data_IF_323220426688
#
_entry.id   IF_323220426688
#
_cell.length_a   1.000
_cell.length_b   1.000
_cell.length_c   1.000
_cell.angle_alpha   90.00
_cell.angle_beta   90.00
_cell.angle_gamma   90.00
#
_symmetry.space_group_name_H-M   'P 1'
#
loop_
_entity.id
_entity.type
_entity.pdbx_description
1 polymer ?
#
# COMPACT_ATOMS: atom_id res chain seq x y z
N UNK A 1 23.77 52.81 -37.68
CA UNK A 1 22.98 51.60 -38.47
C UNK A 1 23.77 50.11 -37.48
N UNK A 2 22.60 49.54 -36.57
CA UNK A 2 23.04 48.19 -35.92
C UNK A 2 21.88 48.09 -34.72
N UNK A 3 20.53 47.76 -35.67
CA UNK A 3 19.66 46.97 -34.48
C UNK A 3 19.76 45.65 -34.24
N UNK A 4 20.18 45.52 -32.89
CA UNK A 4 20.08 43.72 -32.19
C UNK A 4 18.78 43.69 -31.89
N UNK A 5 18.20 42.67 -33.03
CA UNK A 5 17.24 42.00 -32.83
C UNK A 5 16.99 41.10 -31.70
N UNK A 6 16.64 41.33 -30.32
CA UNK A 6 16.27 40.25 -29.32
C UNK A 6 14.80 39.37 -30.08
N UNK A 7 15.06 38.21 -30.23
CA UNK A 7 14.34 37.46 -30.08
C UNK A 7 14.12 36.39 -29.19
N UNK A 8 13.04 36.74 -28.33
CA UNK A 8 12.11 35.87 -27.34
C UNK A 8 11.85 35.02 -27.77
N UNK A 9 12.09 33.69 -27.84
CA UNK A 9 11.61 32.09 -27.53
C UNK A 9 10.34 32.27 -26.53
N UNK A 10 9.00 32.39 -26.95
CA UNK A 10 7.81 31.74 -26.41
C UNK A 10 7.44 30.59 -26.66
N UNK A 11 8.19 30.22 -25.65
CA UNK A 11 8.02 28.56 -25.24
C UNK A 11 6.36 28.37 -24.93
N UNK A 12 5.40 28.07 -25.44
CA UNK A 12 3.87 27.99 -24.85
C UNK A 12 3.66 26.28 -25.03
N UNK A 13 3.85 26.27 -23.66
CA UNK A 13 3.47 24.65 -23.21
C UNK A 13 1.48 25.07 -23.43
N UNK A 14 1.44 23.89 -24.36
CA UNK A 14 0.09 23.48 -24.34
C UNK A 14 -0.12 22.47 -22.85
N UNK A 15 -0.37 23.21 -21.92
CA UNK A 15 -1.39 22.15 -20.74
C UNK A 15 -2.33 21.50 -21.55
N UNK A 16 -2.45 20.79 -22.10
CA UNK A 16 -3.75 19.70 -21.78
C UNK A 16 -4.43 19.46 -20.64
N UNK A 17 -5.19 20.11 -20.96
CA UNK A 17 -6.66 19.91 -19.55
C UNK A 17 -6.62 18.34 -19.07
N UNK A 18 -5.87 18.04 -17.78
CA UNK A 18 -6.18 16.95 -16.90
C UNK A 18 -7.50 16.70 -17.01
N UNK A 19 -7.53 15.27 -17.55
CA UNK A 19 -9.09 14.84 -17.51
C UNK A 19 -9.83 15.18 -16.10
N UNK A 20 -10.64 15.49 -15.66
CA UNK A 20 -11.76 15.63 -14.58
C UNK A 20 -11.47 14.10 -14.36
N UNK A 21 -11.53 13.36 -12.79
CA UNK A 21 -12.15 12.45 -12.32
C UNK A 21 -13.32 12.22 -12.36
N UNK A 22 -14.14 11.24 -12.81
CA UNK A 22 -15.44 10.75 -13.53
C UNK A 22 -15.94 10.53 -12.00
N UNK A 23 -17.42 10.54 -11.71
CA UNK A 23 -17.34 10.49 -10.19
C UNK A 23 -18.06 8.79 -10.70
N UNK A 24 -18.69 8.28 -10.04
CA UNK A 24 -19.16 6.98 -10.20
C UNK A 24 -19.94 6.30 -9.19
N UNK A 25 -21.20 6.01 -9.08
CA UNK A 25 -22.36 5.62 -8.34
C UNK A 25 -22.12 4.00 -8.06
N UNK A 26 -21.68 3.76 -7.22
CA UNK A 26 -21.68 2.02 -7.04
C UNK A 26 -22.10 1.76 -5.34
N UNK A 27 -23.59 1.08 -5.44
CA UNK A 27 -23.86 0.67 -4.28
C UNK A 27 -24.39 2.06 -3.06
N UNK A 28 -24.64 3.16 -3.86
CA UNK A 28 -24.65 4.63 -3.13
C UNK A 28 -23.42 5.11 -2.53
N UNK A 29 -22.10 4.45 -3.11
CA UNK A 29 -21.06 5.48 -2.65
C UNK A 29 -20.69 6.14 -4.00
N UNK A 30 -19.95 7.28 -3.65
CA UNK A 30 -19.59 7.58 -4.78
C UNK A 30 -18.01 7.58 -5.28
N UNK A 31 -17.83 6.84 -5.87
CA UNK A 31 -16.36 6.94 -6.57
C UNK A 31 -15.95 7.53 -7.41
N UNK A 32 -14.77 7.80 -7.22
CA UNK A 32 -13.90 9.19 -8.32
C UNK A 32 -13.03 8.37 -8.67
N UNK A 33 -13.24 7.97 -10.44
CA UNK A 33 -12.53 7.19 -11.11
C UNK A 33 -12.00 7.66 -12.42
N UNK A 34 -10.60 7.09 -12.82
CA UNK A 34 -9.72 7.79 -13.89
C UNK A 34 -8.52 6.94 -14.30
N UNK A 35 -7.99 7.13 -14.84
CA UNK A 35 -6.24 6.66 -14.81
C UNK A 35 -5.57 6.72 -14.03
N UNK A 36 -4.62 6.42 -13.65
CA UNK A 36 -3.90 6.19 -12.61
C UNK A 36 -3.16 7.48 -12.45
N UNK A 37 -2.75 8.27 -13.36
CA UNK A 37 -2.04 9.82 -13.12
C UNK A 37 -3.61 10.11 -12.70
N UNK A 38 -4.61 10.78 -13.11
CA UNK A 38 -5.66 11.57 -12.76
C UNK A 38 -5.71 10.98 -11.12
N UNK A 39 -6.32 9.72 -10.76
CA UNK A 39 -6.00 9.04 -9.30
C UNK A 39 -5.00 9.91 -8.48
N UNK A 40 -3.91 9.18 -8.80
CA UNK A 40 -2.72 9.56 -7.99
C UNK A 40 -2.86 10.96 -7.74
N UNK A 41 -2.96 11.89 -8.51
CA UNK A 41 -2.56 13.37 -8.41
C UNK A 41 -4.22 14.36 -7.34
N UNK A 42 -5.22 13.32 -7.78
CA UNK A 42 -6.28 14.06 -6.60
C UNK A 42 -5.85 13.58 -5.50
N UNK A 43 -5.92 12.20 -5.38
CA UNK A 43 -5.39 11.32 -3.88
C UNK A 43 -4.67 12.28 -3.06
N UNK A 44 -3.36 12.29 -3.84
CA UNK A 44 -2.40 13.25 -3.26
C UNK A 44 -2.93 14.66 -2.54
N UNK A 45 -3.94 15.45 -3.64
CA UNK A 45 -4.12 16.70 -3.13
C UNK A 45 -5.09 16.89 -1.90
N UNK A 46 -6.20 15.74 -1.95
CA UNK A 46 -6.70 15.22 -0.47
C UNK A 46 -5.74 15.08 0.68
N UNK A 47 -4.85 14.15 0.41
CA UNK A 47 -4.35 13.98 1.64
C UNK A 47 -3.39 14.84 2.28
N UNK A 48 -3.12 15.74 0.91
CA UNK A 48 -1.82 16.47 1.72
C UNK A 48 -0.96 16.28 2.34
N UNK A 49 -0.14 17.21 3.27
CA UNK A 49 0.96 16.54 3.67
C UNK A 49 1.04 15.26 4.44
N UNK A 50 -0.06 14.83 4.80
CA UNK A 50 -0.32 13.89 5.76
C UNK A 50 0.20 12.33 5.15
N UNK A 51 0.53 11.51 6.24
CA UNK A 51 1.69 10.37 6.19
C UNK A 51 0.33 9.24 5.77
N UNK A 52 0.35 9.05 4.71
CA UNK A 52 -0.19 7.74 4.02
C UNK A 52 0.34 6.09 4.72
N UNK A 53 -0.84 5.32 5.07
CA UNK A 53 -0.56 3.95 5.11
C UNK A 53 -1.52 3.09 4.91
N UNK A 54 -0.76 2.49 3.92
CA UNK A 54 -1.56 1.36 3.20
C UNK A 54 -1.32 0.11 4.02
N UNK A 55 -2.63 -0.51 4.28
CA UNK A 55 -2.47 -2.09 4.63
C UNK A 55 -2.60 -2.97 3.54
N UNK A 56 -1.75 -4.14 3.02
CA UNK A 56 -1.88 -5.02 2.23
C UNK A 56 -2.35 -6.31 3.19
N UNK A 57 -3.51 -7.19 2.37
CA UNK A 57 -3.76 -8.77 3.09
C UNK A 57 -4.59 -9.12 2.18
N UNK A 58 -5.11 -9.98 2.47
CA UNK A 58 -6.23 -11.13 2.09
C UNK A 58 -7.14 -10.33 1.93
N UNK A 59 -7.93 -10.45 0.93
CA UNK A 59 -9.01 -9.51 0.71
C UNK A 59 -10.52 -10.65 0.64
N UNK A 60 -10.86 -11.41 0.09
CA UNK A 60 -12.23 -12.11 0.05
C UNK A 60 -11.98 -13.52 0.42
N UNK A 61 -11.15 -13.86 0.34
CA UNK A 61 -9.91 -15.42 0.76
C UNK A 61 -9.87 -14.91 2.80
N UNK A 62 -10.44 -13.36 3.25
CA UNK A 62 -10.42 -13.96 5.08
C UNK A 62 -9.20 -13.95 5.43
N UNK A 63 -9.61 -14.28 6.26
CA UNK A 63 -8.02 -14.75 7.66
C UNK A 63 -8.39 -15.76 8.97
N UNK A 64 -8.02 -16.83 9.02
CA UNK A 64 -8.31 -18.19 9.95
C UNK A 64 -7.96 -17.18 10.94
N UNK A 65 -7.68 -16.00 11.69
CA UNK A 65 -7.46 -15.61 12.93
C UNK A 65 -7.71 -14.01 12.57
N UNK A 66 -8.63 -13.56 12.48
CA UNK A 66 -9.07 -12.25 11.68
C UNK A 66 -8.85 -11.32 13.09
N UNK A 67 -9.10 -12.02 14.42
CA UNK A 67 -9.09 -11.40 16.12
C UNK A 67 -7.50 -10.87 15.57
N UNK A 68 -6.77 -12.03 15.63
CA UNK A 68 -5.23 -11.48 15.78
C UNK A 68 -5.15 -10.39 14.66
N UNK A 69 -5.30 -10.52 13.36
CA UNK A 69 -5.30 -9.59 12.41
C UNK A 69 -5.43 -8.06 13.18
N UNK A 70 -7.02 -7.69 13.31
CA UNK A 70 -7.04 -6.80 13.85
C UNK A 70 -6.86 -6.23 15.18
N UNK A 71 -6.73 -6.84 16.07
CA UNK A 71 -5.39 -6.72 17.26
C UNK A 71 -3.83 -5.87 17.07
N UNK A 72 -3.45 -6.38 15.99
CA UNK A 72 -2.22 -5.70 15.39
C UNK A 72 -2.78 -4.98 15.00
N UNK A 73 -3.22 -4.72 14.09
CA UNK A 73 -3.88 -3.20 13.13
C UNK A 73 -3.95 -2.37 14.20
N UNK A 74 -4.81 -2.55 15.13
CA UNK A 74 -4.98 -1.33 16.01
C UNK A 74 -4.13 -1.21 16.93
N UNK A 75 -3.03 -2.08 17.57
CA UNK A 75 -1.78 -1.71 18.25
C UNK A 75 -1.17 -0.78 17.24
N UNK A 76 -1.06 -1.49 15.79
CA UNK A 76 0.16 -0.07 14.96
C UNK A 76 -0.97 1.11 14.66
N UNK A 77 -1.70 1.19 14.91
CA UNK A 77 -2.63 1.99 14.54
C UNK A 77 -2.57 3.78 16.19
N UNK A 78 -2.79 2.99 17.12
CA UNK A 78 -2.70 3.08 18.28
C UNK A 78 -1.37 4.57 18.70
N UNK A 79 0.09 3.99 18.10
CA UNK A 79 1.60 4.69 17.21
C UNK A 79 1.06 5.88 16.15
N UNK A 80 -0.16 5.89 16.30
CA UNK A 80 -0.30 6.95 14.71
C UNK A 80 -1.20 8.25 15.40
N UNK A 81 -1.05 9.64 14.34
CA UNK A 81 -1.90 10.93 15.10
C UNK A 81 -2.99 10.66 13.74
N UNK A 82 -4.71 10.41 13.60
CA UNK A 82 -5.19 10.35 13.18
C UNK A 82 -5.39 11.27 12.76
N UNK A 83 -5.11 12.66 13.03
CA UNK A 83 -5.02 14.05 11.77
C UNK A 83 -3.51 14.28 11.07
N UNK A 84 -2.19 13.29 11.71
CA UNK A 84 -1.37 13.63 10.62
C UNK A 84 -1.21 12.11 9.69
N UNK A 85 -2.50 11.43 9.53
CA UNK A 85 -2.23 9.91 9.14
C UNK A 85 -3.69 9.73 8.40
N UNK A 86 -3.31 9.46 7.17
CA UNK A 86 -4.53 8.43 6.50
C UNK A 86 -4.59 6.67 6.69
N UNK A 87 -5.40 6.37 6.49
CA UNK A 87 -5.56 4.79 6.20
C UNK A 87 -5.81 4.73 4.46
N UNK A 88 -5.07 3.78 4.05
CA UNK A 88 -5.43 3.41 2.73
C UNK A 88 -5.59 1.52 2.46
N UNK A 89 -6.71 1.22 1.66
CA UNK A 89 -7.02 0.20 1.72
C UNK A 89 -7.66 -0.50 0.15
N UNK A 90 -7.29 -1.37 -0.22
CA UNK A 90 -7.84 -1.92 -1.39
C UNK A 90 -9.80 -1.81 -1.84
N UNK A 91 -10.35 -1.10 -1.07
CA UNK A 91 -12.08 -0.89 -1.00
C UNK A 91 -12.42 -2.26 -1.07
N UNK A 92 -11.74 -3.86 -0.62
CA UNK A 92 -12.85 -4.53 -0.12
C UNK A 92 -13.47 -4.80 1.22
N UNK A 93 -15.11 -5.00 1.61
CA UNK A 93 -15.31 -4.79 2.70
C UNK A 93 -15.24 -6.35 3.78
N UNK A 94 -14.25 -6.55 3.21
CA UNK A 94 -14.16 -8.79 3.61
C UNK A 94 -12.47 -8.40 3.60
N UNK A 95 -12.33 -8.87 4.39
CA UNK A 95 -10.54 -9.32 5.05
C UNK A 95 -9.88 -8.26 5.35
N UNK A 96 -8.63 -7.95 4.90
CA UNK A 96 -8.27 -6.59 5.06
C UNK A 96 -9.15 -5.33 5.77
N UNK A 97 -10.33 -5.46 4.52
CA UNK A 97 -10.95 -4.54 5.06
C UNK A 97 -11.46 -4.27 6.26
N UNK A 98 -11.70 -4.81 7.11
CA UNK A 98 -12.15 -5.12 8.35
C UNK A 98 -11.30 -4.18 9.14
N UNK A 99 -10.22 -3.68 9.01
CA UNK A 99 -9.74 -2.30 9.10
C UNK A 99 -10.21 -0.81 9.28
N UNK A 100 -10.98 -0.57 7.80
CA UNK A 100 -11.89 -0.11 7.71
C UNK A 100 -12.73 1.03 8.97
N UNK A 101 -13.24 0.16 9.33
CA UNK A 101 -14.07 0.32 10.60
C UNK A 101 -13.50 0.48 11.68
N UNK A 102 -12.66 -0.26 12.21
CA UNK A 102 -11.48 0.24 13.14
C UNK A 102 -10.78 1.35 13.18
N UNK A 103 -10.45 1.47 12.03
CA UNK A 103 -9.65 2.73 11.42
C UNK A 103 -10.41 4.34 12.10
N UNK A 104 -11.99 4.31 11.68
CA UNK A 104 -12.96 5.24 11.58
C UNK A 104 -12.98 5.38 12.69
N UNK A 105 -13.39 4.09 13.91
CA UNK A 105 -13.66 4.20 15.13
C UNK A 105 -12.51 4.65 15.94
N UNK A 106 -11.20 4.42 15.38
CA UNK A 106 -9.90 5.35 16.22
C UNK A 106 -9.79 7.46 15.87
N UNK A 107 -10.97 7.36 14.30
CA UNK A 107 -10.61 9.22 14.32
C UNK A 107 -9.81 9.00 12.75
N UNK A 108 -9.13 7.82 12.39
CA UNK A 108 -8.56 8.14 10.69
C UNK A 108 -9.72 8.50 9.76
N UNK A 109 -9.44 9.07 8.68
CA UNK A 109 -9.67 9.53 7.26
C UNK A 109 -9.09 8.12 6.42
N UNK A 110 -9.75 7.48 5.50
CA UNK A 110 -10.33 6.59 5.31
C UNK A 110 -9.97 6.58 3.75
N UNK A 111 -9.44 5.88 3.25
CA UNK A 111 -9.04 6.15 1.31
C UNK A 111 -9.27 4.43 1.09
N UNK A 112 -9.31 4.44 -0.14
CA UNK A 112 -9.17 2.86 -1.12
C UNK A 112 -9.28 3.53 -2.26
N UNK A 113 -8.10 2.86 -3.04
CA UNK A 113 -7.61 2.51 -4.47
C UNK A 113 -8.31 1.12 -4.80
N UNK A 114 -8.82 0.74 -6.08
CA UNK A 114 -9.10 -0.61 -6.57
C UNK A 114 -9.40 -0.52 -7.98
N UNK A 115 -8.86 -1.27 -8.82
CA UNK A 115 -9.43 -1.38 -9.83
C UNK A 115 -10.30 -1.56 -10.47
N UNK A 116 -10.75 -0.97 -11.69
CA UNK A 116 -12.25 -0.75 -12.37
C UNK A 116 -12.70 -2.80 -12.58
N UNK A 117 -11.83 -3.32 -12.85
CA UNK A 117 -12.35 -4.81 -12.72
C UNK A 117 -13.16 -5.04 -11.14
N UNK A 118 -13.14 -4.49 -10.08
CA UNK A 118 -13.69 -4.63 -8.96
C UNK A 118 -15.18 -4.44 -9.06
N UNK A 119 -15.19 -3.54 -9.89
CA UNK A 119 -16.61 -2.61 -9.72
C UNK A 119 -17.85 -4.22 -9.38
N UNK A 120 -18.18 -4.67 -9.98
CA UNK A 120 -19.04 -6.04 -9.74
C UNK A 120 -18.99 -6.57 -8.27
N UNK A 121 -17.81 -6.04 -7.49
CA UNK A 121 -17.69 -6.83 -6.37
C UNK A 121 -17.74 -5.89 -4.50
N UNK A 122 -18.21 -4.47 -4.88
CA UNK A 122 -18.17 -3.75 -4.49
C UNK A 122 -19.45 -3.42 -3.61
N UNK A 123 -20.45 -4.33 -3.59
CA UNK A 123 -21.55 -4.55 -2.56
C UNK A 123 -21.16 -4.48 -1.17
N UNK A 124 -22.11 -3.78 -0.54
CA UNK A 124 -21.62 -3.83 0.78
C UNK A 124 -19.95 -2.92 1.54
N UNK A 125 -19.64 -2.14 0.71
CA UNK A 125 -18.33 -1.26 0.87
C UNK A 125 -19.13 -0.24 1.66
N UNK A 126 -18.58 -0.08 2.67
CA UNK A 126 -18.69 1.16 3.78
C UNK A 126 -17.06 1.39 4.80
N UNK A 127 -17.20 2.31 5.45
CA UNK A 127 -16.51 3.04 5.83
C UNK A 127 -15.06 3.00 5.49
N UNK A 128 -14.86 4.05 4.26
CA UNK A 128 -14.22 4.08 3.40
C UNK A 128 -14.65 5.83 2.45
N UNK A 129 -13.79 6.54 3.38
CA UNK A 129 -14.26 8.08 2.94
C UNK A 129 -14.10 8.41 1.76
N UNK A 130 -12.93 7.99 1.20
CA UNK A 130 -12.32 8.67 -0.54
C UNK A 130 -12.05 7.23 -1.20
N UNK A 131 -12.99 6.45 -1.65
CA UNK A 131 -13.01 5.50 -2.37
C UNK A 131 -12.48 6.00 -4.00
N UNK A 132 -11.86 4.95 -4.57
CA UNK A 132 -11.10 5.43 -6.20
C UNK A 132 -11.36 4.00 -6.79
N UNK A 133 -11.83 4.53 -8.41
CA UNK A 133 -11.43 3.08 -8.91
C UNK A 133 -10.42 3.48 -10.38
N UNK A 134 -9.51 2.80 -10.45
CA UNK A 134 -8.34 2.73 -11.25
C UNK A 134 -8.42 2.06 -12.80
N UNK A 135 -8.64 2.68 -13.92
CA UNK A 135 -8.67 2.26 -14.95
C UNK A 135 -7.82 1.44 -15.58
N UNK A 136 -7.79 -0.02 -14.99
CA UNK A 136 -7.31 -1.18 -15.18
C UNK A 136 -7.51 -2.65 -15.67
N UNK A 137 -7.12 -3.27 -16.70
CA UNK A 137 -7.63 -4.44 -17.22
C UNK A 137 -7.40 -5.19 -16.37
N UNK A 138 -6.54 -5.25 -15.30
CA UNK A 138 -6.20 -6.68 -14.26
C UNK A 138 -6.53 -6.41 -12.80
N UNK A 139 -6.45 -7.20 -11.88
CA UNK A 139 -6.75 -7.05 -10.52
C UNK A 139 -5.46 -6.64 -10.13
N UNK A 140 -4.96 -5.74 -10.58
CA UNK A 140 -3.42 -5.53 -9.82
C UNK A 140 -2.10 -6.87 -10.07
N UNK A 141 -1.20 -6.25 -9.21
CA UNK A 141 0.27 -7.00 -9.51
C UNK A 141 1.19 -6.52 -10.70
N UNK A 142 1.84 -7.43 -11.24
CA UNK A 142 2.69 -7.23 -12.36
C UNK A 142 2.32 -7.33 -13.79
N UNK A 143 2.11 -6.57 -14.26
CA UNK A 143 1.80 -6.70 -15.81
C UNK A 143 2.67 -7.50 -16.19
N UNK A 144 4.54 -7.73 -16.13
CA UNK A 144 5.32 -8.74 -16.47
C UNK A 144 6.44 -8.62 -15.13
N UNK A 145 6.60 -9.92 -14.40
CA UNK A 145 6.78 -9.98 -13.19
C UNK A 145 8.60 -10.24 -13.98
N UNK A 146 9.14 -10.40 -14.80
CA UNK A 146 10.50 -10.15 -15.03
C UNK A 146 10.97 -8.62 -15.51
N UNK A 147 10.01 -7.88 -15.77
CA UNK A 147 10.29 -6.36 -15.61
C UNK A 147 10.18 -5.77 -14.59
N UNK A 148 9.34 -6.59 -13.16
CA UNK A 148 8.73 -5.78 -12.78
C UNK A 148 8.00 -4.62 -12.74
N UNK A 149 7.33 -4.73 -13.47
CA UNK A 149 6.25 -3.57 -14.31
C UNK A 149 5.65 -3.95 -13.32
N UNK A 150 4.65 -2.63 -12.62
CA UNK A 150 3.47 -2.98 -12.34
C UNK A 150 1.93 -2.78 -13.00
N UNK A 151 1.06 -2.82 -12.97
CA UNK A 151 -0.68 -2.58 -12.93
C UNK A 151 -0.43 -1.02 -12.77
N UNK A 152 -1.74 -0.24 -13.12
CA UNK A 152 -2.00 1.03 -12.97
C UNK A 152 -2.45 0.58 -11.53
N UNK A 153 -3.50 0.02 -11.41
CA UNK A 153 -3.92 0.06 -9.62
C UNK A 153 -2.63 -0.17 -8.80
N UNK A 154 -2.21 -1.02 -9.00
CA UNK A 154 -0.93 -1.72 -7.82
C UNK A 154 0.21 -0.67 -7.96
N UNK A 155 0.25 0.08 -8.87
CA UNK A 155 1.20 1.47 -9.13
C UNK A 155 0.91 2.42 -8.35
N UNK A 156 -0.59 2.68 -8.35
CA UNK A 156 -1.19 3.63 -7.54
C UNK A 156 -1.56 3.31 -6.54
N UNK A 157 -1.42 2.47 -5.68
CA UNK A 157 -1.18 2.10 -4.55
C UNK A 157 0.31 2.14 -3.97
N UNK A 158 1.15 1.89 -4.29
CA UNK A 158 2.61 2.19 -4.13
C UNK A 158 2.87 3.67 -4.09
N UNK A 159 2.57 4.25 -4.91
CA UNK A 159 3.17 5.51 -5.15
C UNK A 159 2.45 6.87 -4.44
N UNK A 160 1.54 6.32 -3.63
CA UNK A 160 0.88 6.89 -2.60
C UNK A 160 1.33 6.53 -1.29
N UNK A 161 1.82 5.67 -1.59
CA UNK A 161 1.89 4.90 0.21
C UNK A 161 3.40 5.87 0.62
N UNK A 162 3.40 5.94 1.98
CA UNK A 162 4.88 6.62 2.98
C UNK A 162 5.14 5.39 3.38
N UNK A 163 3.88 4.56 4.26
CA UNK A 163 4.19 3.42 4.86
C UNK A 163 3.15 2.19 4.07
N UNK A 164 4.04 0.56 4.04
CA UNK A 164 2.98 -0.26 3.80
C UNK A 164 3.10 -1.48 4.83
N UNK A 165 1.91 -2.11 5.55
CA UNK A 165 1.59 -2.57 6.45
C UNK A 165 0.96 -4.05 5.60
N UNK A 166 1.48 -4.71 5.71
CA UNK A 166 0.99 -6.48 5.28
C UNK A 166 1.13 -7.26 6.37
N UNK A 167 -0.34 -7.76 6.54
CA UNK A 167 -0.78 -9.05 7.20
C UNK A 167 -1.12 -10.14 6.14
N UNK A 168 0.09 -10.73 5.89
CA UNK A 168 -0.15 -11.48 5.07
C UNK A 168 0.00 -11.19 3.43
N UNK A 169 -0.23 -11.86 2.45
CA UNK A 169 -0.51 -11.12 0.97
C UNK A 169 -0.64 -12.34 -0.07
N UNK A 170 -1.18 -12.07 -1.08
CA UNK A 170 -1.15 -12.85 -2.25
C UNK A 170 -0.17 -12.14 -3.14
N UNK A 171 -0.19 -12.87 -4.39
CA UNK A 171 0.69 -12.47 -5.88
C UNK A 171 0.78 -10.89 -5.91
N UNK A 172 -0.59 -10.38 -5.73
CA UNK A 172 -0.71 -9.06 -5.84
C UNK A 172 -0.09 -8.15 -5.24
N UNK A 173 -0.23 -8.51 -3.85
CA UNK A 173 0.17 -7.72 -2.29
C UNK A 173 1.80 -8.01 -2.20
N UNK A 174 2.41 -9.05 -2.94
CA UNK A 174 3.83 -9.45 -2.84
C UNK A 174 4.09 -8.35 -4.13
N UNK A 175 3.84 -8.40 -4.75
CA UNK A 175 4.27 -7.23 -5.87
C UNK A 175 4.26 -5.90 -5.40
N UNK A 176 3.31 -5.51 -5.04
CA UNK A 176 3.36 -4.17 -4.58
C UNK A 176 3.76 -3.74 -3.37
N UNK A 177 4.51 -5.09 -2.50
CA UNK A 177 5.34 -4.20 -1.26
C UNK A 177 6.72 -4.80 -2.20
N UNK A 178 7.29 -5.88 -2.95
CA UNK A 178 8.23 -5.59 -3.71
C UNK A 178 9.07 -4.33 -4.01
N UNK A 179 7.58 -3.83 -4.99
CA UNK A 179 8.02 -2.42 -5.66
C UNK A 179 7.96 -1.03 -4.92
N UNK A 180 7.28 -1.30 -3.69
CA UNK A 180 7.22 -0.29 -2.37
C UNK A 180 9.03 -0.10 -1.83
N UNK A 181 8.95 -1.48 -1.37
CA UNK A 181 10.74 -1.30 -0.86
C UNK A 181 11.64 -0.67 -2.19
N UNK A 182 11.33 -0.90 -3.19
CA UNK A 182 12.31 -0.54 -4.40
C UNK A 182 12.32 0.76 -4.78
N UNK A 183 10.84 1.15 -4.16
CA UNK A 183 11.06 2.98 -4.15
C UNK A 183 11.39 3.43 -3.09
N UNK A 184 11.67 2.84 -1.80
CA UNK A 184 12.08 3.62 -0.99
C UNK A 184 10.71 3.69 0.30
N UNK A 185 9.43 2.80 0.35
CA UNK A 185 8.47 3.08 0.84
C UNK A 185 9.00 1.63 2.53
N UNK A 186 8.25 2.63 3.30
CA UNK A 186 8.35 1.89 4.40
C UNK A 186 7.77 0.31 4.75
N UNK A 187 8.33 -1.01 4.62
CA UNK A 187 7.81 -1.82 4.65
C UNK A 187 7.36 -2.65 6.19
N UNK A 188 6.79 -2.91 6.65
CA UNK A 188 6.37 -3.73 8.02
C UNK A 188 5.64 -5.09 7.18
N UNK A 189 5.69 -6.00 7.63
CA UNK A 189 4.75 -7.69 7.08
C UNK A 189 4.32 -8.87 8.04
N UNK A 190 3.91 -9.50 7.67
CA UNK A 190 3.87 -10.05 9.45
C UNK A 190 2.97 -11.73 8.27
N UNK A 191 3.53 -13.01 8.55
CA UNK A 191 2.41 -14.20 8.20
C UNK A 191 1.49 -13.97 8.74
N UNK A 192 0.42 -14.39 8.25
CA UNK A 192 -0.88 -14.37 8.36
C UNK A 192 -1.22 -15.85 7.62
N UNK A 193 -2.41 -16.70 8.03
CA UNK A 193 -2.79 -17.71 7.29
C UNK A 193 -4.06 -16.89 6.40
N UNK A 194 -4.62 -17.59 5.80
CA UNK A 194 -6.00 -17.20 4.80
C UNK A 194 -6.40 -18.11 5.88
N UNK A 195 -8.30 -17.70 5.28
CA UNK A 195 -9.38 -19.00 5.98
C UNK A 195 -9.07 -20.03 5.51
N UNK A 196 -8.70 -20.75 6.19
CA UNK A 196 -8.86 -22.56 5.91
C UNK A 196 -9.98 -22.68 5.27
N UNK A 197 -10.89 -22.55 5.97
CA UNK A 197 -12.06 -23.19 5.38
C UNK A 197 -12.63 -22.98 4.01
N UNK A 198 -12.47 -21.62 3.99
CA UNK A 198 -12.74 -20.54 2.31
C UNK A 198 -11.85 -21.27 1.55
N UNK A 199 -10.51 -21.14 1.90
CA UNK A 199 -9.32 -21.90 0.63
C UNK A 199 -9.56 -23.25 0.37
N UNK A 200 -9.97 -23.89 1.16
CA UNK A 200 -10.54 -25.62 1.30
C UNK A 200 -11.39 -25.58 -0.02
N UNK A 201 -12.67 -24.39 0.11
CA UNK A 201 -13.86 -24.52 0.17
C UNK A 201 -13.93 -24.35 -1.92
N UNK A 202 -13.05 -22.84 -1.83
CA UNK A 202 -12.46 -22.64 -3.69
C UNK A 202 -11.67 -23.52 -4.07
N UNK A 203 -10.56 -24.45 -3.49
CA UNK A 203 -9.72 -25.35 -3.76
C UNK A 203 -10.98 -26.58 -4.70
N UNK A 204 -11.45 -27.23 -3.43
CA UNK A 204 -12.78 -27.94 -3.66
C UNK A 204 -13.44 -27.64 -4.97
N UNK A 205 -14.22 -26.42 -5.05
CA UNK A 205 -14.89 -26.06 -6.03
C UNK A 205 -14.07 -25.96 -7.38
N UNK A 206 -12.73 -25.67 -7.63
CA UNK A 206 -12.09 -25.57 -8.49
C UNK A 206 -11.32 -26.96 -9.26
N UNK A 207 -12.19 -27.85 -8.58
CA UNK A 207 -11.48 -29.32 -9.22
C UNK A 207 -9.79 -29.55 -8.21
N UNK A 208 -9.71 -29.06 -7.40
CA UNK A 208 -7.97 -28.82 -7.16
C UNK A 208 -8.00 -29.48 -5.63
N UNK A 209 -6.39 -30.21 -5.28
CA UNK A 209 -6.56 -30.90 -3.71
C UNK A 209 -6.79 -29.73 -2.74
N UNK A 210 -7.35 -29.80 -1.80
CA UNK A 210 -6.91 -29.09 -0.74
C UNK A 210 -5.89 -28.79 -0.08
N UNK A 211 -5.56 -27.27 -0.10
CA UNK A 211 -4.21 -26.75 0.41
C UNK A 211 -4.21 -27.14 1.75
N UNK A 212 -2.62 -28.04 1.39
CA UNK A 212 -1.93 -27.79 3.20
C UNK A 212 -0.77 -26.55 3.77
N UNK A 213 -0.83 -25.59 2.94
CA UNK A 213 -0.55 -24.19 3.37
C UNK A 213 -1.44 -23.24 2.81
N UNK A 214 -1.77 -22.07 3.62
CA UNK A 214 -2.83 -21.48 3.98
C UNK A 214 -2.07 -19.70 3.59
N UNK A 215 -0.75 -19.80 3.16
CA UNK A 215 0.10 -18.50 2.95
C UNK A 215 0.70 -18.75 1.48
N UNK A 216 0.85 -17.89 1.06
CA UNK A 216 1.90 -17.91 -0.13
C UNK A 216 3.33 -17.95 0.19
N UNK A 217 4.27 -19.24 -0.31
CA UNK A 217 5.31 -19.28 0.19
C UNK A 217 6.52 -18.41 0.13
N UNK A 218 6.06 -17.47 -1.04
CA UNK A 218 7.17 -16.29 -1.97
C UNK A 218 6.63 -15.47 -0.89
N UNK A 219 6.02 -14.99 -0.46
CA UNK A 219 5.47 -13.82 0.83
C UNK A 219 6.21 -14.30 2.19
N UNK A 220 5.96 -15.93 2.44
CA UNK A 220 7.05 -16.28 3.86
C UNK A 220 8.27 -15.68 3.28
N UNK A 221 8.69 -16.06 2.71
CA UNK A 221 10.44 -15.89 2.41
C UNK A 221 10.72 -14.47 1.76
N UNK A 222 9.44 -13.56 1.16
CA UNK A 222 9.90 -11.90 1.66
C UNK A 222 10.09 -11.67 3.18
N UNK A 223 9.07 -11.95 4.05
CA UNK A 223 9.16 -11.63 5.65
C UNK A 223 10.45 -11.91 6.05
N UNK A 224 10.99 -13.15 5.77
CA UNK A 224 12.48 -13.23 6.21
C UNK A 224 13.29 -12.66 6.14
N UNK A 225 13.42 -12.60 4.48
CA UNK A 225 14.47 -11.45 3.99
C UNK A 225 14.24 -9.97 4.69
N UNK A 226 12.90 -9.45 4.62
CA UNK A 226 12.88 -8.40 5.29
C UNK A 226 13.56 -8.18 6.99
N UNK A 227 12.93 -9.17 7.51
CA UNK A 227 13.68 -9.18 9.13
C UNK A 227 15.25 -9.59 9.71
N UNK A 228 15.53 -10.39 8.55
CA UNK A 228 17.08 -10.39 8.55
C UNK A 228 17.76 -9.32 8.12
N UNK A 229 17.43 -8.21 6.80
CA UNK A 229 17.64 -7.02 6.65
C UNK A 229 17.77 -5.80 7.54
N UNK A 230 16.85 -6.07 8.49
CA UNK A 230 16.59 -4.74 9.66
C UNK A 230 17.84 -5.25 10.94
N UNK A 231 17.38 -6.35 11.45
CA UNK A 231 18.58 -7.26 12.26
C UNK A 231 19.65 -6.96 11.64
N UNK A 232 20.16 -6.95 10.35
CA UNK A 232 21.97 -6.34 9.85
C UNK A 232 22.07 -4.72 10.44
N UNK A 233 21.04 -3.89 10.02
CA UNK A 233 21.20 -2.12 10.20
C UNK A 233 21.53 -2.02 11.47
N UNK A 234 20.35 -2.82 12.49
CA UNK A 234 20.61 -2.61 14.22
C UNK A 234 21.69 -2.90 14.64
N UNK A 235 22.40 -3.76 14.01
CA UNK A 235 24.05 -4.46 14.86
C UNK A 235 24.77 -3.29 13.88
N UNK A 236 24.61 -2.97 12.70
CA UNK A 236 25.68 -2.06 12.78
C UNK A 236 25.46 -0.64 12.95
N UNK A 237 24.83 0.17 13.22
CA UNK A 237 24.30 1.00 14.22
C UNK A 237 24.59 0.81 15.53
N UNK A 238 24.62 -0.19 16.19
CA UNK A 238 24.78 -0.10 17.42
C UNK A 238 26.49 -0.26 17.62
N UNK A 239 27.37 -1.03 16.41
CA UNK A 239 28.55 -0.82 16.97
C UNK A 239 29.29 0.24 16.09
N UNK A 240 28.60 1.26 15.64
CA UNK A 240 29.19 2.61 15.17
C UNK A 240 29.24 3.31 16.30
N UNK A 241 28.03 3.16 16.98
CA UNK A 241 27.90 3.95 18.09
C UNK A 241 28.83 3.56 19.25
N UNK A 242 29.23 2.89 19.44
CA UNK A 242 29.87 1.69 20.06
C UNK A 242 31.69 2.28 20.05
N UNK A 243 31.46 2.70 18.27
CA UNK A 243 33.06 2.87 18.40
C UNK A 243 33.24 4.37 18.43
N UNK A 244 32.32 4.95 18.18
CA UNK A 244 32.10 6.55 18.59
C UNK A 244 32.25 7.06 19.65
N UNK A 245 31.52 6.37 20.60
CA UNK A 245 31.69 6.21 22.20
C UNK A 245 32.83 6.05 22.81
N UNK A 246 34.06 4.88 22.53
CA UNK A 246 35.14 4.57 22.44
C UNK A 246 35.94 5.65 22.51
N UNK A 247 35.69 6.46 21.22
CA UNK A 247 36.94 7.04 20.53
C UNK A 247 36.70 8.80 21.12
N UNK A 248 35.63 9.38 21.97
CA UNK A 248 35.58 10.38 22.52
C UNK A 248 36.08 10.51 24.20
N UNK A 249 35.61 9.21 24.81
CA UNK A 249 36.24 8.59 25.95
C UNK A 249 37.89 8.63 25.60
N UNK A 250 38.06 8.81 24.90
CA UNK A 250 40.26 8.89 24.32
C UNK A 250 40.43 9.91 24.38
N UNK A 251 39.53 11.29 23.81
CA UNK A 251 40.24 12.41 23.88
C UNK A 251 39.68 13.49 24.90
N UNK A 252 38.78 13.06 26.06
CA UNK A 252 38.85 14.02 26.98
C UNK A 252 39.53 13.48 28.50
N UNK A 253 40.29 12.24 28.42
CA UNK A 253 41.11 11.94 29.64
C UNK A 253 42.78 12.45 29.27
N UNK A 254 43.33 13.49 28.29
CA UNK A 254 44.51 14.22 27.89
C UNK A 254 44.28 15.24 28.30
N UNK A 255 44.29 15.91 29.83
CA UNK A 255 44.65 16.93 30.41
C UNK A 255 45.75 16.80 32.06
#
# INVERSE_FOLDING_TARGET
MRQIFKLALVISFVVLPVKALQEKVINGNVFRTGTYEDVIDDFKKRVGPREVITFIGYSGRGYEREDKMLKMAEKFLKTKDPKGTVVNIGVTPEGIGAIYPLAKEMGFETFGIVSTQASEYLDGVSNVDNPYLVEDKAWGGYIDASKKELTPTSKAMVDVSNMMIAYGAGDVGLAELEQGIANGVKVKAYLFDENHQKSTAKALKSGKPAPKIFYLPAFKKFVIKLNSSLRKTDSIKKRRNSRNELTRSKSVSGF
#
